data_IF_950686021375
#
_entry.id   IF_950686021375
#
_cell.length_a   1.000
_cell.length_b   1.000
_cell.length_c   1.000
_cell.angle_alpha   90.00
_cell.angle_beta   90.00
_cell.angle_gamma   90.00
#
_symmetry.space_group_name_H-M   'P 1'
#
loop_
_entity.id
_entity.type
_entity.pdbx_description
1 polymer ?
#
# COMPACT_ATOMS: atom_id res chain seq x y z
N UNK A 1 4.32 10.96 5.83
CA UNK A 1 5.66 10.77 6.59
C UNK A 1 6.53 10.95 5.09
N UNK A 2 7.29 11.64 5.43
CA UNK A 2 8.45 11.89 4.15
C UNK A 2 9.85 11.73 4.72
N UNK A 3 10.81 10.74 4.87
CA UNK A 3 11.64 10.25 5.65
C UNK A 3 13.18 10.93 4.47
N UNK A 4 14.19 11.78 4.62
CA UNK A 4 14.86 12.04 3.72
C UNK A 4 15.82 11.01 3.84
N UNK A 5 16.17 10.39 2.70
CA UNK A 5 17.39 9.30 2.66
C UNK A 5 18.92 10.03 3.19
N UNK A 6 19.12 10.79 2.05
CA UNK A 6 19.90 11.67 1.98
C UNK A 6 20.02 12.83 1.21
N UNK A 7 20.20 13.98 1.10
CA UNK A 7 20.49 15.42 0.57
C UNK A 7 21.37 15.33 -0.65
N UNK A 8 20.35 16.18 -1.88
CA UNK A 8 21.19 16.01 -2.82
C UNK A 8 21.33 17.40 -3.50
N UNK A 9 22.61 18.30 -4.51
CA UNK A 9 22.62 19.61 -4.90
C UNK A 9 22.95 19.77 -4.34
N UNK A 10 22.41 21.51 -3.74
CA UNK A 10 22.96 22.53 -2.65
C UNK A 10 22.72 22.35 -1.12
N UNK A 11 21.82 21.33 -1.06
CA UNK A 11 21.64 21.47 0.72
C UNK A 11 22.19 20.17 1.45
N UNK A 12 22.53 20.50 2.55
CA UNK A 12 23.53 19.98 3.56
C UNK A 12 23.26 20.06 4.77
N UNK A 13 21.83 20.04 5.45
CA UNK A 13 21.37 20.61 6.83
C UNK A 13 21.46 19.48 7.42
N UNK A 14 22.18 19.90 8.71
CA UNK A 14 22.46 18.59 9.68
C UNK A 14 21.15 18.33 10.61
N UNK A 15 20.94 17.29 10.84
CA UNK A 15 20.00 16.39 11.89
C UNK A 15 18.57 15.98 11.34
N UNK A 16 18.57 16.18 9.65
CA UNK A 16 17.27 16.33 8.79
C UNK A 16 17.45 14.72 8.31
N UNK A 17 18.48 14.23 7.87
CA UNK A 17 18.79 12.83 6.98
C UNK A 17 17.87 11.76 8.08
N UNK A 18 17.13 10.63 7.61
CA UNK A 18 17.03 9.80 8.42
C UNK A 18 15.14 10.38 9.17
N UNK A 19 15.21 11.63 9.24
CA UNK A 19 14.67 12.10 9.64
C UNK A 19 12.84 11.98 8.89
N UNK A 20 11.55 12.59 9.65
CA UNK A 20 10.67 12.69 8.86
C UNK A 20 10.54 14.21 8.74
N UNK A 21 10.61 14.54 7.18
CA UNK A 21 10.28 16.17 7.17
C UNK A 21 9.02 16.81 7.46
N UNK A 22 8.15 16.09 7.51
CA UNK A 22 6.65 16.35 8.07
C UNK A 22 6.61 16.36 9.53
N UNK A 23 7.30 16.03 10.50
CA UNK A 23 7.27 16.03 11.54
C UNK A 23 8.16 17.39 12.15
N UNK A 24 9.56 17.57 11.52
CA UNK A 24 9.81 18.76 11.92
C UNK A 24 9.61 20.12 11.15
N UNK A 25 8.86 19.80 10.27
CA UNK A 25 8.35 20.70 9.65
C UNK A 25 6.72 21.52 10.36
N UNK A 26 6.22 20.20 11.16
CA UNK A 26 5.32 20.55 12.23
C UNK A 26 5.88 21.19 13.64
N UNK A 27 6.81 20.78 14.19
CA UNK A 27 7.51 21.25 14.88
C UNK A 27 7.70 22.49 14.89
N UNK A 28 8.43 22.84 13.67
CA UNK A 28 8.95 24.35 13.49
C UNK A 28 7.53 25.15 13.43
N UNK A 29 6.56 24.70 12.74
CA UNK A 29 5.13 25.62 13.30
C UNK A 29 4.81 26.00 14.10
N UNK A 30 4.82 24.44 15.00
CA UNK A 30 4.28 24.59 16.33
C UNK A 30 5.02 25.43 17.24
N UNK A 31 6.86 25.64 17.24
CA UNK A 31 7.15 26.26 17.70
C UNK A 31 7.08 28.19 17.30
N UNK A 32 6.74 28.26 16.47
CA UNK A 32 6.59 29.55 15.75
C UNK A 32 5.13 30.00 16.77
N UNK A 33 3.78 29.23 16.43
CA UNK A 33 2.61 29.58 17.34
C UNK A 33 1.48 30.21 16.38
N UNK A 34 2.46 30.84 15.25
CA UNK A 34 1.42 31.47 14.29
C UNK A 34 0.18 31.28 13.46
N UNK A 35 0.28 30.09 12.92
CA UNK A 35 -0.62 29.26 12.97
C UNK A 35 -1.09 28.02 12.90
N UNK A 36 -1.68 27.28 12.35
CA UNK A 36 -1.82 25.67 12.39
C UNK A 36 -2.17 25.19 10.51
N UNK A 37 -1.14 24.46 10.38
CA UNK A 37 -1.42 24.16 8.82
C UNK A 37 -1.37 22.45 8.90
N UNK A 38 -2.34 22.05 8.03
CA UNK A 38 -2.46 20.38 7.49
C UNK A 38 -1.50 19.76 6.85
N UNK A 39 -0.46 19.49 7.44
CA UNK A 39 0.37 18.44 5.72
C UNK A 39 0.01 17.30 5.44
N UNK A 40 -0.63 17.57 4.37
CA UNK A 40 -1.73 16.20 3.88
C UNK A 40 -0.72 14.87 2.86
N UNK A 41 0.40 16.09 2.25
CA UNK A 41 1.11 15.62 1.28
C UNK A 41 2.53 16.03 1.37
N UNK A 42 3.47 14.83 1.22
CA UNK A 42 4.79 15.33 0.59
C UNK A 42 5.11 14.67 -0.93
N UNK A 43 5.68 15.27 -1.77
CA UNK A 43 5.76 14.72 -3.22
C UNK A 43 7.07 15.22 -3.93
N UNK A 44 7.70 14.59 -4.64
CA UNK A 44 9.18 14.62 -5.19
C UNK A 44 8.24 16.06 -6.04
N UNK A 45 9.41 16.80 -7.05
CA UNK A 45 9.40 17.82 -8.21
C UNK A 45 8.81 16.95 -9.46
N UNK A 46 9.41 15.72 -9.82
CA UNK A 46 8.99 15.01 -10.39
C UNK A 46 7.45 14.79 -11.01
N UNK A 47 6.83 14.12 -9.59
CA UNK A 47 5.54 13.68 -9.50
C UNK A 47 5.08 15.11 -9.50
N UNK A 48 5.19 16.51 -8.88
CA UNK A 48 4.42 17.06 -8.93
C UNK A 48 4.13 17.50 -10.56
N UNK A 49 5.13 17.67 -10.98
CA UNK A 49 5.43 17.75 -12.89
C UNK A 49 4.48 17.15 -13.66
N UNK A 50 4.93 15.64 -13.02
CA UNK A 50 3.66 14.58 -14.09
C UNK A 50 2.31 14.61 -14.03
N UNK A 51 1.88 15.16 -12.35
CA UNK A 51 0.77 15.24 -12.34
C UNK A 51 0.25 16.65 -12.61
N UNK A 52 0.91 18.20 -13.09
CA UNK A 52 0.93 19.07 -13.20
C UNK A 52 0.19 18.88 -14.54
N UNK A 53 0.92 18.23 -15.60
CA UNK A 53 0.85 17.82 -17.05
C UNK A 53 0.04 17.16 -17.47
N UNK A 54 -0.23 15.77 -16.23
CA UNK A 54 -1.36 15.36 -16.64
C UNK A 54 -2.58 15.38 -16.12
N UNK A 55 -2.94 16.95 -15.40
CA UNK A 55 -4.58 17.46 -15.50
C UNK A 55 -4.44 18.13 -16.77
N UNK A 56 -3.78 18.26 -17.63
CA UNK A 56 -3.75 18.96 -19.21
C UNK A 56 -3.79 18.04 -19.71
N UNK A 57 -2.87 16.83 -19.68
CA UNK A 57 -2.88 15.40 -20.56
C UNK A 57 -3.18 14.18 -20.29
N UNK A 58 -4.07 13.31 -20.06
CA UNK A 58 -4.81 12.78 -19.41
C UNK A 58 -3.87 11.31 -20.37
N UNK A 59 -2.81 11.79 -21.15
CA UNK A 59 -1.77 10.67 -21.19
C UNK A 59 -0.36 10.82 -20.47
N UNK A 60 -0.65 11.77 -19.70
CA UNK A 60 1.50 11.65 -18.99
C UNK A 60 0.96 10.70 -18.26
N UNK A 61 2.32 9.82 -18.31
CA UNK A 61 2.85 8.89 -17.25
C UNK A 61 4.41 9.13 -17.11
N UNK A 62 4.79 10.20 -17.48
CA UNK A 62 6.27 10.06 -17.11
C UNK A 62 6.57 12.06 -16.46
N UNK A 63 6.87 12.13 -15.65
CA UNK A 63 7.70 13.30 -14.72
C UNK A 63 9.13 13.44 -14.93
N UNK A 64 9.65 14.75 -15.61
CA UNK A 64 11.33 14.99 -16.24
C UNK A 64 11.79 15.67 -15.43
N UNK A 65 12.24 16.23 -14.62
CA UNK A 65 13.07 17.24 -14.31
C UNK A 65 14.39 17.49 -15.23
N UNK A 66 14.72 18.29 -15.90
CA UNK A 66 16.29 18.95 -16.13
C UNK A 66 16.59 20.41 -15.72
N UNK A 67 17.16 20.63 -14.49
CA UNK A 67 17.05 21.77 -13.87
C UNK A 67 18.32 21.78 -13.56
N UNK A 68 18.60 22.16 -11.73
CA UNK A 68 19.81 22.64 -11.26
C UNK A 68 20.26 20.47 -10.57
N UNK A 69 19.27 19.60 -11.14
CA UNK A 69 19.33 18.31 -10.47
C UNK A 69 18.56 17.93 -11.88
N UNK A 70 18.88 16.30 -12.01
CA UNK A 70 17.72 15.72 -12.88
C UNK A 70 17.59 14.64 -12.06
N UNK A 71 16.07 14.28 -12.50
CA UNK A 71 15.70 13.14 -11.90
C UNK A 71 14.04 12.94 -12.76
N UNK A 72 13.38 11.82 -13.29
CA UNK A 72 12.51 11.40 -13.70
C UNK A 72 11.24 10.32 -12.92
N UNK A 73 10.26 10.32 -12.84
CA UNK A 73 9.21 9.46 -11.94
C UNK A 73 8.13 8.50 -13.22
N UNK A 74 7.46 7.67 -12.71
CA UNK A 74 7.16 7.30 -13.61
C UNK A 74 5.64 6.06 -13.17
N UNK A 75 4.57 5.85 -14.08
CA UNK A 75 3.45 4.83 -13.04
C UNK A 75 3.69 3.69 -13.64
N UNK A 76 3.97 2.83 -12.71
CA UNK A 76 4.13 1.38 -12.52
C UNK A 76 3.31 0.62 -12.01
N UNK A 77 3.10 -0.29 -12.46
CA UNK A 77 1.99 -1.61 -12.01
C UNK A 77 1.98 -2.04 -10.93
N UNK A 78 1.11 -2.22 -10.04
CA UNK A 78 1.56 -2.44 -8.26
C UNK A 78 1.59 -3.73 -8.34
N UNK A 79 1.31 -4.57 -9.63
CA UNK A 79 2.26 -6.33 -9.21
C UNK A 79 3.85 -6.03 -9.57
N UNK A 80 4.25 -5.20 -10.23
CA UNK A 80 5.78 -4.70 -10.20
C UNK A 80 6.51 -4.05 -9.25
N UNK A 81 5.76 -3.90 -7.75
CA UNK A 81 6.19 -3.07 -6.73
C UNK A 81 6.72 -3.70 -5.74
N UNK A 82 7.36 -4.76 -5.32
CA UNK A 82 7.74 -5.80 -3.86
C UNK A 82 7.42 -5.42 -3.16
N UNK A 83 8.03 -4.10 -3.07
CA UNK A 83 8.20 -3.15 -1.89
C UNK A 83 6.84 -2.52 -0.86
N UNK A 84 5.65 -2.65 -1.75
CA UNK A 84 3.85 -2.22 -1.33
C UNK A 84 3.24 -3.31 -1.38
N UNK A 85 2.53 -3.62 -0.80
CA UNK A 85 1.43 -4.76 -0.71
C UNK A 85 0.82 -4.53 -1.64
N UNK A 86 0.03 -5.41 -2.72
CA UNK A 86 -1.16 -5.40 -3.43
C UNK A 86 -0.70 -5.25 -4.52
N UNK A 87 -1.23 -5.83 -5.84
CA UNK A 87 -1.34 -6.38 -6.99
C UNK A 87 -2.46 -5.25 -7.56
N UNK A 88 -3.41 -4.70 -7.73
CA UNK A 88 -4.16 -3.97 -8.54
C UNK A 88 -3.64 -2.49 -8.89
N UNK A 89 -3.70 -2.11 -10.11
CA UNK A 89 -3.54 -0.55 -10.56
C UNK A 89 -2.42 -0.24 -10.26
N UNK A 90 -2.23 1.05 -10.22
CA UNK A 90 -0.56 1.62 -10.71
C UNK A 90 -0.65 2.66 -9.74
N UNK A 91 0.81 2.39 -9.53
CA UNK A 91 1.30 3.60 -8.47
C UNK A 91 2.73 4.46 -9.21
N UNK A 92 2.89 6.11 -8.95
CA UNK A 92 3.90 6.47 -9.44
C UNK A 92 5.55 6.23 -8.99
N UNK A 93 6.69 5.72 -9.31
CA UNK A 93 7.87 5.37 -8.95
C UNK A 93 8.55 6.57 -9.10
N UNK A 94 9.50 7.07 -8.31
CA UNK A 94 10.40 7.71 -7.97
C UNK A 94 11.89 7.04 -8.56
N UNK A 95 12.10 7.35 -9.60
CA UNK A 95 13.24 6.69 -9.94
C UNK A 95 15.07 6.99 -8.77
N UNK A 96 14.91 8.11 -8.80
CA UNK A 96 15.99 8.89 -8.18
C UNK A 96 17.29 8.16 -9.05
N UNK A 97 17.23 8.32 -10.49
CA UNK A 97 18.07 8.05 -11.52
C UNK A 97 19.12 9.10 -11.69
N UNK A 98 19.68 10.18 -10.36
CA UNK A 98 20.69 11.05 -10.73
C UNK A 98 21.91 10.17 -9.81
N UNK A 99 21.60 9.12 -9.25
CA UNK A 99 22.32 8.21 -8.28
C UNK A 99 23.17 7.08 -9.93
N UNK A 100 22.60 7.52 -10.58
CA UNK A 100 22.75 5.95 -11.48
C UNK A 100 24.10 6.09 -12.14
N UNK A 101 24.96 4.82 -11.55
CA UNK A 101 26.37 4.68 -11.71
C UNK A 101 26.95 5.45 -10.64
N UNK A 102 26.88 5.17 -9.35
CA UNK A 102 27.20 5.28 -8.34
C UNK A 102 28.07 3.87 -7.40
N UNK A 103 27.67 2.86 -8.17
CA UNK A 103 28.45 1.94 -8.00
C UNK A 103 29.29 2.00 -8.70
N UNK A 104 29.78 2.70 -9.58
CA UNK A 104 30.92 2.37 -10.94
C UNK A 104 30.50 1.50 -12.28
N UNK A 105 29.18 1.27 -12.05
CA UNK A 105 28.54 1.01 -13.75
C UNK A 105 28.39 1.65 -14.68
N UNK A 106 29.05 3.04 -14.91
CA UNK A 106 29.13 4.32 -15.50
C UNK A 106 30.85 4.67 -15.86
N UNK A 107 31.15 4.16 -14.98
CA UNK A 107 33.34 3.75 -14.60
C UNK A 107 33.72 4.44 -16.42
N UNK A 108 32.90 3.68 -17.59
CA UNK A 108 33.56 3.32 -18.86
C UNK A 108 33.36 4.75 -19.71
N UNK A 109 31.84 4.80 -19.65
CA UNK A 109 31.97 6.43 -19.84
C UNK A 109 32.31 7.94 -19.27
N UNK A 110 32.43 7.85 -18.35
CA UNK A 110 33.11 8.90 -17.49
C UNK A 110 34.61 9.32 -17.53
N UNK A 111 34.70 10.60 -17.85
CA UNK A 111 35.54 11.18 -18.18
C UNK A 111 37.02 11.88 -17.12
N UNK A 112 37.65 12.11 -16.74
CA UNK A 112 38.78 12.57 -16.00
C UNK A 112 38.21 13.87 -15.40
N UNK A 113 37.64 14.60 -16.56
CA UNK A 113 36.35 16.23 -15.73
C UNK A 113 35.57 15.90 -15.35
N UNK A 114 34.89 14.21 -15.27
CA UNK A 114 33.59 13.94 -14.63
C UNK A 114 33.82 13.43 -12.88
N UNK A 115 35.35 12.80 -13.11
CA UNK A 115 35.97 12.76 -12.05
C UNK A 115 36.63 14.08 -11.06
N UNK A 116 36.80 14.55 -11.51
CA UNK A 116 37.24 15.98 -10.95
C UNK A 116 36.22 17.17 -10.04
N UNK A 117 34.93 16.94 -11.18
CA UNK A 117 34.05 18.00 -10.86
C UNK A 117 33.22 16.88 -9.25
N UNK A 118 33.31 15.52 -9.11
CA UNK A 118 32.81 14.71 -8.60
C UNK A 118 33.73 14.88 -6.93
N UNK A 119 35.33 14.99 -7.53
CA UNK A 119 35.73 14.92 -6.06
C UNK A 119 35.71 16.56 -4.87
N UNK A 120 35.86 17.48 -6.12
CA UNK A 120 34.99 18.61 -5.91
C UNK A 120 33.65 19.44 -5.21
N UNK A 121 33.14 17.63 -5.27
CA UNK A 121 31.39 18.25 -4.61
C UNK A 121 30.81 18.26 -3.39
N UNK A 122 29.88 18.53 -3.19
CA UNK A 122 29.46 18.38 -1.79
C UNK A 122 29.29 17.29 -1.16
N UNK A 123 29.09 16.17 -2.41
CA UNK A 123 29.10 14.58 -2.04
C UNK A 123 29.69 13.87 -3.08
N UNK A 124 30.90 13.38 -2.85
CA UNK A 124 31.58 12.95 -3.73
C UNK A 124 31.00 11.48 -3.80
N UNK A 125 31.46 10.67 -4.84
CA UNK A 125 31.04 9.17 -5.21
C UNK A 125 29.78 9.03 -4.65
N UNK A 126 28.42 10.22 -4.86
CA UNK A 126 27.52 10.43 -5.29
C UNK A 126 26.61 11.05 -6.35
N UNK A 127 25.48 10.65 -6.53
CA UNK A 127 24.69 11.41 -8.02
C UNK A 127 25.68 12.01 -9.16
N UNK A 128 26.48 10.44 -9.47
CA UNK A 128 27.32 10.47 -10.61
C UNK A 128 26.68 10.68 -12.01
N UNK A 129 25.67 9.95 -12.12
CA UNK A 129 24.71 10.56 -13.92
C UNK A 129 24.24 11.94 -13.64
N UNK A 130 24.04 12.01 -12.10
CA UNK A 130 23.23 13.77 -12.55
C UNK A 130 25.00 15.01 -12.85
N UNK A 131 25.77 14.42 -12.08
CA UNK A 131 26.98 15.34 -12.49
C UNK A 131 27.19 15.52 -13.92
N UNK A 132 26.92 14.04 -14.96
CA UNK A 132 27.08 14.42 -16.22
C UNK A 132 26.05 15.39 -16.90
N UNK A 133 25.10 15.39 -16.37
CA UNK A 133 23.87 15.90 -17.02
C UNK A 133 23.45 17.41 -16.15
N UNK A 134 23.45 17.76 -15.08
CA UNK A 134 22.62 18.76 -14.64
C UNK A 134 22.91 19.93 -14.90
N UNK A 135 21.71 21.06 -14.55
CA UNK A 135 22.40 22.55 -14.64
C UNK A 135 23.27 23.08 -14.02
N UNK A 136 23.12 22.35 -12.45
CA UNK A 136 24.49 22.86 -11.27
C UNK A 136 25.66 22.07 -11.99
N UNK A 137 26.10 21.57 -12.75
CA UNK A 137 27.65 20.69 -13.15
C UNK A 137 27.96 21.02 -14.41
N UNK A 138 27.01 21.47 -15.72
CA UNK A 138 27.30 21.39 -16.92
C UNK A 138 28.00 22.99 -17.11
N UNK A 139 28.20 24.04 -16.43
CA UNK A 139 29.09 25.29 -16.53
C UNK A 139 30.50 24.78 -16.24
N UNK A 140 30.39 23.72 -14.93
CA UNK A 140 31.79 23.41 -14.34
C UNK A 140 32.52 22.60 -15.07
N UNK A 141 31.90 21.35 -15.57
CA UNK A 141 32.55 20.60 -16.56
C UNK A 141 32.96 21.31 -18.06
N UNK A 142 32.93 22.52 -18.05
CA UNK A 142 33.43 23.28 -19.40
C UNK A 142 34.38 23.61 -18.77
N UNK A 143 34.24 25.03 -17.82
CA UNK A 143 35.35 24.98 -17.20
C UNK A 143 36.46 24.74 -17.21
N UNK A 144 36.21 23.06 -16.62
CA UNK A 144 37.48 21.94 -16.26
C UNK A 144 38.19 21.89 -17.16
N UNK A 145 37.26 21.61 -18.72
CA UNK A 145 37.92 21.38 -19.87
C UNK A 145 39.13 22.23 -20.61
N UNK A 146 38.19 23.84 -20.53
CA UNK A 146 38.49 25.12 -20.97
C UNK A 146 40.59 25.09 -20.12
N UNK A 147 40.05 25.01 -18.75
CA UNK A 147 41.36 24.97 -18.04
C UNK A 147 42.22 23.90 -18.35
N UNK A 148 42.02 22.59 -18.85
CA UNK A 148 42.82 21.52 -18.85
C UNK A 148 44.04 21.97 -20.81
N UNK A 149 42.37 22.54 -21.67
CA UNK A 149 42.87 23.04 -22.84
C UNK A 149 44.01 23.85 -22.83
N UNK A 150 43.58 24.98 -22.13
CA UNK A 150 45.01 26.02 -21.95
C UNK A 150 45.73 25.86 -20.86
N UNK A 151 46.32 24.83 -20.33
CA UNK A 151 47.46 24.32 -19.94
C UNK A 151 48.18 23.95 -20.80
N UNK A 152 47.58 22.64 -21.64
CA UNK A 152 47.89 22.41 -22.72
C UNK A 152 48.46 23.38 -24.18
N UNK A 153 48.22 24.76 -23.81
CA UNK A 153 48.71 25.70 -25.17
C UNK A 153 47.55 25.05 -26.73
N UNK A 154 46.16 24.76 -26.30
CA UNK A 154 45.39 24.74 -26.92
C UNK A 154 44.39 26.16 -27.47
N UNK A 155 43.99 26.50 -26.03
CA UNK A 155 43.43 28.05 -26.21
C UNK A 155 43.98 28.82 -25.35
N UNK A 156 43.51 30.08 -26.12
CA UNK A 156 44.03 31.34 -25.52
C UNK A 156 45.48 31.80 -25.27
N UNK A 157 46.46 31.08 -26.13
CA UNK A 157 47.69 31.17 -26.37
C UNK A 157 48.67 30.19 -25.34
N UNK A 158 48.28 29.49 -24.34
CA UNK A 158 48.42 29.34 -22.98
C UNK A 158 48.02 30.19 -22.06
N UNK A 159 47.41 31.38 -22.50
CA UNK A 159 47.01 31.90 -21.02
C UNK A 159 46.29 31.59 -19.71
N UNK A 160 46.46 31.65 -19.14
CA UNK A 160 45.80 30.76 -17.68
C UNK A 160 45.35 32.29 -16.89
N UNK A 161 44.22 32.83 -16.49
CA UNK A 161 43.77 33.88 -15.25
C UNK A 161 43.21 32.84 -14.34
N UNK A 162 43.43 33.42 -12.70
CA UNK A 162 42.72 33.06 -11.39
C UNK A 162 41.42 33.11 -11.62
N UNK A 163 40.60 33.62 -12.31
CA UNK A 163 39.36 33.82 -12.82
C UNK A 163 38.86 32.03 -13.56
N UNK A 164 39.56 31.95 -14.55
CA UNK A 164 39.72 30.85 -15.34
C UNK A 164 39.79 29.49 -14.19
N UNK A 165 40.62 29.93 -13.21
CA UNK A 165 40.45 28.68 -12.51
C UNK A 165 39.54 28.57 -11.18
N UNK A 166 39.46 29.87 -10.79
CA UNK A 166 38.26 29.91 -9.82
C UNK A 166 37.06 28.57 -10.40
N UNK A 167 36.55 27.84 -8.94
CA UNK A 167 35.36 26.99 -9.82
C UNK A 167 34.49 27.77 -9.64
N UNK A 168 33.19 27.62 -10.54
CA UNK A 168 31.71 27.69 -10.64
C UNK A 168 31.66 29.43 -11.55
N UNK A 169 33.14 30.07 -11.87
CA UNK A 169 33.27 31.13 -12.22
C UNK A 169 32.44 31.14 -14.05
N UNK A 170 32.75 29.85 -14.63
CA UNK A 170 32.00 29.66 -15.86
C UNK A 170 30.38 28.80 -15.50
N UNK A 171 29.44 29.45 -15.47
CA UNK A 171 28.32 28.66 -15.03
C UNK A 171 27.42 28.60 -16.36
N UNK A 172 26.20 27.01 -16.15
CA UNK A 172 25.65 26.60 -17.03
C UNK A 172 24.51 28.04 -17.73
N UNK A 173 24.36 28.79 -17.80
CA UNK A 173 24.12 29.97 -18.25
C UNK A 173 24.28 30.83 -19.53
N UNK A 174 25.96 30.41 -19.08
CA UNK A 174 26.86 30.87 -20.14
C UNK A 174 26.92 30.08 -21.03
N UNK A 175 27.16 28.33 -20.81
CA UNK A 175 26.77 27.51 -21.90
C UNK A 175 25.11 27.55 -22.84
N UNK A 176 24.34 28.66 -22.43
CA UNK A 176 22.80 28.24 -23.07
C UNK A 176 23.35 29.66 -23.83
N UNK A 177 23.67 30.84 -22.98
CA UNK A 177 24.17 32.08 -23.97
C UNK A 177 25.11 31.76 -25.20
N UNK A 178 25.91 31.16 -24.90
CA UNK A 178 26.94 30.48 -25.60
C UNK A 178 26.30 29.74 -27.12
N UNK A 179 25.98 29.30 -26.78
CA UNK A 179 24.81 28.72 -28.10
C UNK A 179 24.10 29.00 -28.60
N UNK A 180 23.56 30.32 -28.21
CA UNK A 180 22.56 31.06 -29.50
C UNK A 180 23.04 30.99 -30.81
N UNK A 181 22.03 30.70 -31.37
CA UNK A 181 22.19 30.68 -32.93
C UNK A 181 22.98 32.11 -33.87
N UNK A 182 22.76 33.04 -33.55
CA UNK A 182 22.64 34.27 -33.52
C UNK A 182 23.89 35.27 -32.98
N UNK A 183 23.92 35.02 -31.58
CA UNK A 183 24.86 35.72 -30.94
C UNK A 183 25.77 35.39 -29.96
N UNK A 184 26.05 33.67 -30.35
CA UNK A 184 26.92 32.59 -29.43
C UNK A 184 28.04 33.26 -29.41
N UNK A 185 28.83 33.36 -30.57
CA UNK A 185 30.16 33.53 -30.81
C UNK A 185 30.59 35.18 -30.14
N UNK A 186 29.64 36.46 -30.31
CA UNK A 186 29.75 37.53 -29.56
C UNK A 186 29.63 37.22 -27.91
N UNK A 187 28.75 36.31 -27.35
CA UNK A 187 28.47 35.76 -26.10
C UNK A 187 29.80 34.93 -25.58
N UNK A 188 30.38 34.16 -26.47
CA UNK A 188 31.60 33.55 -25.95
C UNK A 188 32.63 34.87 -25.66
N UNK A 189 32.93 35.53 -26.70
CA UNK A 189 33.80 36.60 -26.55
C UNK A 189 33.92 37.28 -25.30
N UNK A 190 32.76 38.21 -25.09
CA UNK A 190 32.33 38.37 -23.70
C UNK A 190 32.49 37.72 -22.74
N UNK A 191 32.14 36.60 -22.39
CA UNK A 191 32.05 35.91 -21.09
C UNK A 191 33.58 35.74 -20.72
N UNK A 192 34.31 35.01 -22.17
CA UNK A 192 35.56 34.84 -22.03
C UNK A 192 36.68 35.89 -21.67
N UNK A 193 36.52 37.04 -22.11
CA UNK A 193 36.90 38.51 -21.48
C UNK A 193 36.34 38.62 -20.46
N UNK A 194 35.43 38.79 -20.25
CA UNK A 194 35.10 39.01 -18.15
C UNK A 194 35.83 37.73 -17.19
N UNK A 195 36.25 36.29 -18.06
CA UNK A 195 37.61 35.76 -17.46
C UNK A 195 39.04 35.90 -17.23
N UNK A 196 38.95 37.30 -17.84
CA UNK A 196 40.61 38.21 -17.73
C UNK A 196 41.74 37.14 -19.18
N UNK A 197 40.60 36.44 -19.91
CA UNK A 197 41.79 35.83 -21.13
C UNK A 197 41.72 36.86 -22.42
N UNK A 198 42.05 36.80 -23.05
CA UNK A 198 42.10 37.74 -24.27
C UNK A 198 41.88 36.74 -25.75
N UNK A 199 40.77 36.34 -25.74
CA UNK A 199 40.30 35.46 -26.50
C UNK A 199 40.06 35.68 -27.95
N UNK A 200 41.09 34.77 -29.22
CA UNK A 200 41.08 34.64 -30.66
C UNK A 200 39.83 34.84 -31.32
N UNK A 201 38.88 34.97 -32.33
CA UNK A 201 37.72 34.86 -32.86
C UNK A 201 38.27 33.10 -32.63
N UNK A 202 38.92 32.00 -33.20
CA UNK A 202 39.28 30.35 -32.90
C UNK A 202 38.86 30.12 -31.49
N UNK A 203 39.29 30.94 -30.90
CA UNK A 203 39.20 30.59 -28.86
C UNK A 203 37.35 30.51 -29.30
N UNK A 204 37.23 31.54 -29.63
CA UNK A 204 35.40 31.84 -29.16
C UNK A 204 35.01 30.31 -30.14
N UNK A 205 35.01 30.25 -30.90
CA UNK A 205 34.54 29.19 -32.25
C UNK A 205 34.65 27.58 -31.28
N UNK A 206 36.27 27.33 -30.90
CA UNK A 206 36.04 26.23 -29.58
C UNK A 206 35.57 25.92 -28.51
N UNK A 207 35.53 26.95 -27.88
CA UNK A 207 34.51 27.33 -26.53
C UNK A 207 33.10 26.81 -26.70
N UNK A 208 32.67 27.52 -28.05
CA UNK A 208 31.14 27.10 -28.88
C UNK A 208 31.10 25.69 -28.88
N UNK A 209 32.61 24.75 -29.37
CA UNK A 209 32.07 23.80 -29.22
C UNK A 209 32.11 22.83 -28.42
N UNK A 210 33.18 23.38 -27.58
CA UNK A 210 32.73 22.65 -25.82
C UNK A 210 32.01 22.50 -25.70
N UNK A 211 31.09 23.94 -25.39
CA UNK A 211 29.81 23.85 -24.76
C UNK A 211 28.66 23.22 -25.58
N UNK A 212 28.81 22.95 -26.82
CA UNK A 212 28.00 21.76 -27.77
C UNK A 212 28.21 20.20 -27.23
N UNK A 213 29.11 20.00 -26.60
CA UNK A 213 29.26 18.71 -27.22
C UNK A 213 28.71 18.51 -25.43
N UNK A 214 29.71 19.38 -24.30
CA UNK A 214 29.00 18.81 -23.04
C UNK A 214 27.33 18.78 -22.85
N UNK A 215 26.59 19.85 -23.48
CA UNK A 215 25.61 19.81 -23.54
C UNK A 215 24.53 18.77 -23.98
N UNK A 216 25.42 18.47 -25.35
CA UNK A 216 24.67 17.29 -26.21
C UNK A 216 25.16 16.28 -25.65
N UNK A 217 26.23 15.79 -25.00
CA UNK A 217 25.83 14.39 -23.85
C UNK A 217 25.09 14.65 -22.84
N UNK A 218 25.55 15.39 -21.90
CA UNK A 218 23.75 15.34 -21.21
C UNK A 218 22.34 15.15 -21.92
N UNK A 219 22.05 15.88 -22.97
CA UNK A 219 20.97 15.57 -23.61
C UNK A 219 20.92 14.36 -24.20
N UNK A 220 21.86 13.69 -24.67
CA UNK A 220 21.96 12.35 -24.97
C UNK A 220 21.64 11.19 -24.00
N UNK A 221 22.55 11.56 -22.56
CA UNK A 221 22.73 10.51 -21.55
C UNK A 221 20.91 10.48 -21.04
N UNK A 222 20.29 11.57 -20.80
CA UNK A 222 18.81 11.85 -20.62
C UNK A 222 18.12 10.51 -21.20
N UNK A 223 18.01 10.92 -22.72
CA UNK A 223 17.73 10.50 -23.69
C UNK A 223 17.89 9.02 -23.82
N UNK A 224 18.71 8.45 -23.34
CA UNK A 224 18.85 7.08 -22.89
C UNK A 224 18.46 6.48 -21.92
N UNK A 225 17.87 6.78 -20.49
CA UNK A 225 17.35 7.01 -19.47
C UNK A 225 15.90 6.89 -19.46
N UNK A 226 15.47 8.12 -20.29
CA UNK A 226 14.09 8.11 -20.46
C UNK A 226 13.57 6.96 -21.45
N UNK A 227 14.61 6.31 -22.21
CA UNK A 227 14.39 5.30 -23.40
C UNK A 227 14.41 4.18 -22.29
N UNK A 228 14.99 3.83 -21.64
CA UNK A 228 14.47 2.79 -20.82
C UNK A 228 13.41 2.85 -19.73
N UNK A 229 12.65 3.75 -19.62
CA UNK A 229 11.21 4.20 -18.83
C UNK A 229 9.89 4.25 -20.15
N UNK A 230 10.56 4.45 -21.14
CA UNK A 230 9.50 4.43 -22.08
C UNK A 230 9.45 3.21 -22.67
N UNK A 231 10.33 2.30 -22.66
CA UNK A 231 10.30 0.40 -23.08
C UNK A 231 9.76 0.08 -21.52
N UNK A 232 9.79 0.47 -20.52
CA UNK A 232 9.55 -0.34 -19.76
C UNK A 232 7.60 -0.20 -19.59
N UNK A 233 7.16 1.20 -19.73
CA UNK A 233 5.68 1.65 -19.99
C UNK A 233 4.83 0.55 -21.27
N UNK A 234 6.20 0.52 -22.43
CA UNK A 234 5.41 -0.20 -23.15
C UNK A 234 4.86 -1.60 -23.12
N UNK A 235 6.34 -2.17 -22.28
CA UNK A 235 6.14 -3.54 -22.16
C UNK A 235 5.22 -4.22 -21.05
N UNK A 236 4.97 -3.18 -19.78
CA UNK A 236 3.89 -2.97 -19.26
C UNK A 236 2.80 -3.08 -19.79
N UNK A 237 2.50 -2.31 -20.60
CA UNK A 237 0.71 -2.19 -21.36
C UNK A 237 0.87 -3.42 -22.39
N UNK A 238 1.74 -3.71 -23.11
CA UNK A 238 1.76 -5.13 -23.81
C UNK A 238 1.40 -4.60 -25.27
N UNK A 239 2.06 -3.41 -25.52
CA UNK A 239 1.37 -2.56 -26.86
C UNK A 239 2.56 -2.40 -27.84
N UNK A 240 2.62 -2.98 -29.18
CA UNK A 240 3.48 -2.88 -30.24
C UNK A 240 4.30 -1.42 -30.76
N UNK A 241 3.47 -0.38 -30.31
CA UNK A 241 3.52 1.16 -30.21
C UNK A 241 3.32 1.75 -29.30
N UNK A 242 3.75 2.21 -28.45
CA UNK A 242 4.01 3.15 -27.09
C UNK A 242 2.86 5.00 -27.82
N UNK A 243 1.75 5.52 -27.14
CA UNK A 243 1.36 6.28 -27.02
C UNK A 243 1.56 7.26 -25.72
N UNK A 244 2.60 8.18 -25.38
CA UNK A 244 2.45 8.75 -23.94
C UNK A 244 2.97 9.86 -24.01
N UNK A 245 2.58 11.11 -22.89
CA UNK A 245 3.56 12.37 -22.88
C UNK A 245 3.77 12.02 -21.43
N UNK A 246 5.34 12.78 -21.70
CA UNK A 246 6.14 13.49 -20.70
C UNK A 246 5.67 14.83 -20.14
N UNK A 247 5.94 15.07 -19.09
CA UNK A 247 5.90 15.92 -18.63
C UNK A 247 7.11 16.66 -17.86
N UNK A 248 7.87 18.15 -18.55
CA UNK A 248 8.75 18.00 -18.01
C UNK A 248 9.01 19.26 -17.28
N UNK A 249 9.74 19.89 -16.82
CA UNK A 249 10.44 21.15 -16.01
C UNK A 249 11.89 21.24 -15.76
N UNK A 250 12.26 22.14 -15.42
CA UNK A 250 13.98 22.53 -15.05
C UNK A 250 14.15 23.57 -16.22
N UNK A 251 15.34 24.44 -15.43
CA UNK A 251 15.91 25.29 -15.83
C UNK A 251 16.85 25.26 -17.12
N UNK A 252 17.52 24.09 -17.07
CA UNK A 252 18.17 23.88 -18.56
C UNK A 252 17.20 23.31 -19.53
N UNK A 253 16.18 22.66 -19.58
CA UNK A 253 15.45 22.54 -20.05
C UNK A 253 14.72 23.37 -21.10
N UNK A 254 13.98 24.48 -20.13
CA UNK A 254 13.53 25.57 -20.37
C UNK A 254 14.64 26.93 -21.27
N UNK A 255 15.27 26.85 -20.73
CA UNK A 255 16.34 28.06 -20.86
C UNK A 255 17.69 27.68 -21.88
N UNK A 256 18.10 26.70 -21.93
CA UNK A 256 18.79 25.97 -23.07
C UNK A 256 18.59 25.99 -24.69
N UNK A 257 19.13 26.82 -25.49
CA UNK A 257 18.21 27.19 -26.48
C UNK A 257 18.42 25.96 -27.56
N UNK A 258 18.74 24.99 -27.76
CA UNK A 258 19.21 23.55 -28.33
C UNK A 258 18.40 22.22 -27.79
N UNK A 259 18.39 22.39 -26.21
CA UNK A 259 19.18 21.08 -25.08
C UNK A 259 17.34 20.26 -25.46
N UNK A 260 16.31 20.97 -25.27
CA UNK A 260 14.72 20.46 -25.69
C UNK A 260 15.36 19.49 -27.19
N UNK A 261 15.09 20.39 -27.90
CA UNK A 261 15.42 20.11 -29.77
C UNK A 261 16.20 18.76 -29.49
N UNK A 262 17.56 18.71 -28.75
CA UNK A 262 18.09 17.50 -29.23
C UNK A 262 17.74 16.16 -28.48
N UNK A 263 17.40 16.32 -27.02
CA UNK A 263 16.78 15.34 -26.68
C UNK A 263 15.80 14.91 -27.16
N UNK A 264 14.92 15.72 -27.16
CA UNK A 264 13.59 15.26 -28.04
C UNK A 264 14.35 14.49 -29.49
N UNK A 265 14.82 14.52 -30.25
CA UNK A 265 15.70 13.80 -31.81
C UNK A 265 16.53 12.58 -31.16
N UNK A 266 17.67 12.82 -29.94
CA UNK A 266 17.62 11.73 -29.43
C UNK A 266 16.62 10.62 -29.02
N UNK A 267 16.17 10.61 -28.04
CA UNK A 267 15.05 9.66 -27.69
C UNK A 267 14.00 9.49 -28.64
N UNK A 268 13.25 9.61 -29.49
CA UNK A 268 12.84 9.21 -30.91
C UNK A 268 13.47 8.09 -31.61
N UNK A 269 14.85 8.37 -31.63
CA UNK A 269 15.54 7.53 -32.62
C UNK A 269 15.96 6.58 -31.55
N UNK A 270 15.84 6.80 -30.36
CA UNK A 270 16.27 5.63 -29.72
C UNK A 270 15.12 4.53 -29.15
N UNK A 271 13.83 5.00 -29.28
CA UNK A 271 12.87 4.34 -29.04
C UNK A 271 12.00 4.46 -30.65
N UNK A 272 12.09 4.11 -31.49
CA UNK A 272 10.88 4.21 -33.04
C UNK A 272 10.09 4.22 -32.44
N UNK A 273 9.84 3.18 -31.60
CA UNK A 273 8.40 2.27 -31.66
C UNK A 273 7.33 3.36 -30.41
N UNK A 274 7.84 4.13 -30.62
CA UNK A 274 7.07 5.34 -29.41
C UNK A 274 6.50 6.39 -29.79
N UNK A 275 5.58 6.98 -29.82
CA UNK A 275 5.05 8.29 -30.37
C UNK A 275 4.89 8.96 -28.40
N UNK A 276 5.71 9.64 -28.41
CA UNK A 276 6.30 10.83 -27.50
C UNK A 276 5.85 12.15 -27.25
N UNK A 277 4.81 12.65 -26.61
CA UNK A 277 4.81 14.17 -26.67
C UNK A 277 5.29 14.72 -25.66
N UNK A 278 6.51 15.62 -25.70
CA UNK A 278 6.81 16.57 -24.20
C UNK A 278 5.78 17.91 -23.90
N UNK A 279 5.57 17.50 -22.86
CA UNK A 279 4.77 19.00 -22.46
C UNK A 279 5.32 19.65 -21.41
N UNK A 280 5.14 21.07 -21.27
CA UNK A 280 6.23 21.85 -20.84
C UNK A 280 5.59 21.82 -19.71
N UNK A 281 6.12 22.21 -18.35
CA UNK A 281 4.95 22.71 -17.05
C UNK A 281 5.09 23.99 -16.85
N UNK A 282 4.14 25.04 -17.39
CA UNK A 282 4.65 26.44 -17.15
C UNK A 282 4.36 26.85 -15.80
N UNK A 283 3.96 26.54 -14.93
CA UNK A 283 3.58 26.47 -13.41
C UNK A 283 4.27 25.97 -12.41
N UNK A 284 5.03 24.74 -12.91
CA UNK A 284 6.11 23.99 -12.35
C UNK A 284 5.18 23.13 -11.54
N UNK A 285 5.60 22.72 -10.28
CA UNK A 285 5.36 21.13 -9.29
C UNK A 285 3.92 21.78 -8.53
N UNK A 286 3.92 22.90 -8.75
CA UNK A 286 2.71 23.65 -7.15
C UNK A 286 1.30 23.00 -7.62
N UNK A 287 1.03 23.13 -9.17
CA UNK A 287 -0.46 23.13 -9.52
C UNK A 287 -0.35 20.85 -9.62
N UNK A 288 0.43 20.19 -9.99
CA UNK A 288 0.48 18.98 -9.50
C UNK A 288 0.50 18.55 -7.45
N UNK A 289 1.23 19.37 -7.22
CA UNK A 289 1.34 19.15 -5.93
C UNK A 289 -0.18 19.27 -5.06
N UNK A 290 -0.59 20.48 -5.77
CA UNK A 290 -2.32 20.73 -4.90
C UNK A 290 -3.00 19.66 -5.56
N UNK A 291 -3.13 18.65 -6.73
CA UNK A 291 -4.05 17.88 -6.95
C UNK A 291 -3.61 16.50 -6.03
N UNK A 292 -2.08 16.20 -6.17
CA UNK A 292 -2.21 15.70 -4.89
C UNK A 292 -2.79 15.26 -3.32
N UNK A 293 -2.46 16.43 -3.11
CA UNK A 293 -2.86 16.94 -1.54
C UNK A 293 -4.41 17.30 -1.82
N UNK A 294 -5.38 17.17 -2.76
CA UNK A 294 -6.75 17.37 -2.81
C UNK A 294 -7.38 15.76 -2.54
N UNK A 295 -6.65 14.82 -3.19
CA UNK A 295 -7.15 13.55 -3.15
C UNK A 295 -6.54 12.88 -1.96
N UNK A 296 -5.63 13.00 -1.42
CA UNK A 296 -5.12 12.97 0.19
C UNK A 296 -5.86 13.51 0.99
N UNK A 297 -6.29 14.52 0.91
CA UNK A 297 -7.54 15.13 2.12
C UNK A 297 -9.04 14.17 1.88
N UNK A 298 -9.42 14.16 1.03
CA UNK A 298 -10.63 13.67 0.62
C UNK A 298 -10.60 12.11 1.19
N UNK A 299 -9.36 11.54 0.87
CA UNK A 299 -9.37 10.08 1.77
C UNK A 299 -9.22 10.53 3.32
N UNK A 300 -8.26 11.10 3.63
CA UNK A 300 -8.35 11.32 4.76
C UNK A 300 -9.96 12.04 5.36
N UNK A 301 -10.54 12.63 5.06
CA UNK A 301 -11.90 12.94 5.77
C UNK A 301 -12.50 11.63 5.80
N UNK A 302 -12.15 10.65 4.59
CA UNK A 302 -12.87 9.41 4.32
C UNK A 302 -12.73 8.45 5.61
N UNK A 303 -11.40 8.33 5.79
CA UNK A 303 -10.97 7.99 6.98
C UNK A 303 -11.06 8.24 8.31
N UNK A 304 -11.48 9.96 8.31
CA UNK A 304 -11.98 10.39 9.86
C UNK A 304 -13.00 9.65 10.03
N UNK A 305 -14.22 9.93 8.55
CA UNK A 305 -15.69 9.19 9.16
C UNK A 305 -15.89 8.31 9.70
N UNK A 306 -15.17 7.06 9.00
CA UNK A 306 -15.43 5.44 9.40
C UNK A 306 -14.40 5.60 10.48
N UNK A 307 -13.12 5.73 10.76
CA UNK A 307 -12.68 5.97 12.38
C UNK A 307 -13.74 6.36 13.64
N UNK A 308 -14.69 7.40 13.06
CA UNK A 308 -15.70 7.97 13.94
C UNK A 308 -16.97 7.21 14.17
N UNK A 309 -17.13 6.52 12.95
CA UNK A 309 -18.19 5.50 13.24
C UNK A 309 -18.08 4.12 13.99
N UNK A 310 -16.94 3.74 13.75
CA UNK A 310 -16.12 2.35 14.67
C UNK A 310 -15.60 2.23 15.90
N UNK A 311 -15.58 3.60 16.55
CA UNK A 311 -15.30 4.11 17.65
C UNK A 311 -16.38 3.85 19.04
N UNK A 312 -17.54 3.90 18.49
CA UNK A 312 -18.69 3.20 18.56
C UNK A 312 -18.46 1.72 19.00
N UNK A 313 -17.96 0.92 18.65
CA UNK A 313 -17.72 -0.43 18.96
C UNK A 313 -16.82 -0.64 19.58
N UNK A 314 -15.72 0.36 19.61
CA UNK A 314 -14.56 -0.15 20.83
C UNK A 314 -14.92 0.33 22.33
N UNK A 315 -15.11 -1.03 23.07
CA UNK A 315 -15.54 -1.22 24.85
C UNK A 315 -14.15 -0.80 25.00
N UNK A 316 -14.53 0.38 26.13
CA UNK A 316 -12.93 0.41 27.07
C UNK A 316 -12.98 -0.38 28.21
N UNK A 317 -11.55 -1.16 28.44
CA UNK A 317 -11.39 -1.74 29.61
C UNK A 317 -12.69 -1.36 31.02
N UNK A 318 -12.67 -0.72 31.02
CA UNK A 318 -13.79 -0.01 32.62
C UNK A 318 -15.41 -0.25 31.66
N UNK A 319 -15.76 0.00 30.58
CA UNK A 319 -16.64 -0.59 30.11
C UNK A 319 -17.20 -2.44 30.17
N UNK A 320 -15.95 -3.16 29.70
CA UNK A 320 -15.97 -4.30 29.62
C UNK A 320 -16.23 -4.98 31.58
N UNK A 321 -15.05 -4.81 32.29
CA UNK A 321 -15.62 -4.61 33.82
C UNK A 321 -17.33 -4.37 34.19
N UNK A 322 -17.99 -3.51 33.51
CA UNK A 322 -18.96 -3.26 34.15
C UNK A 322 -20.28 -4.25 33.26
N UNK A 323 -19.81 -4.77 32.15
CA UNK A 323 -19.93 -5.86 31.46
C UNK A 323 -20.06 -7.10 32.33
N UNK A 324 -19.37 -7.61 32.52
CA UNK A 324 -19.03 -8.51 33.61
C UNK A 324 -19.27 -8.62 35.14
N UNK A 325 -19.52 -7.56 35.39
CA UNK A 325 -20.17 -7.13 36.58
C UNK A 325 -21.64 -7.03 36.35
N UNK A 326 -22.67 -6.62 35.62
CA UNK A 326 -23.71 -6.69 35.24
C UNK A 326 -24.18 -8.16 35.24
N UNK A 327 -23.33 -8.79 34.38
CA UNK A 327 -23.76 -10.51 33.90
C UNK A 327 -23.60 -11.12 35.34
N UNK A 328 -22.23 -11.05 36.37
CA UNK A 328 -22.59 -11.54 37.96
C UNK A 328 -24.07 -11.57 38.22
N UNK A 329 -24.41 -10.42 38.58
CA UNK A 329 -25.81 -9.88 38.70
C UNK A 329 -26.43 -10.45 38.38
N UNK A 330 -27.12 -10.53 37.43
CA UNK A 330 -27.74 -10.95 36.59
C UNK A 330 -27.66 -13.03 36.82
N UNK A 331 -27.11 -13.27 36.80
CA UNK A 331 -26.27 -14.83 37.51
C UNK A 331 -26.63 -14.74 38.66
N UNK A 332 -26.89 -14.20 39.92
CA UNK A 332 -27.07 -13.94 41.40
C UNK A 332 -29.06 -13.76 41.18
N UNK A 333 -29.48 -13.12 40.30
CA UNK A 333 -30.78 -12.80 40.18
C UNK A 333 -30.94 -13.87 39.69
N UNK A 334 -30.46 -14.86 38.67
CA UNK A 334 -31.27 -16.38 38.35
C UNK A 334 -31.41 -17.24 38.95
N UNK A 335 -30.03 -17.00 39.69
CA UNK A 335 -30.29 -18.47 41.01
C UNK A 335 -31.11 -18.17 41.75
N UNK A 336 -31.70 -17.02 42.54
CA UNK A 336 -32.09 -16.59 43.33
C UNK A 336 -34.00 -16.21 43.53
N UNK A 337 -34.37 -17.93 44.48
CA UNK A 337 -35.74 -18.23 43.95
C UNK A 337 -36.69 -17.58 43.89
N UNK A 338 -36.39 -15.94 45.03
CA UNK A 338 -37.35 -14.27 44.84
C UNK A 338 -37.16 -13.85 43.53
N UNK A 339 -36.10 -13.86 42.91
CA UNK A 339 -35.77 -12.64 41.70
C UNK A 339 -35.83 -13.31 40.52
N UNK A 340 -35.94 -15.12 40.42
CA UNK A 340 -35.84 -15.88 39.43
C UNK A 340 -36.78 -15.77 38.00
N UNK A 341 -38.17 -15.42 38.54
CA UNK A 341 -39.28 -15.20 37.66
C UNK A 341 -38.92 -14.01 36.04
N UNK A 342 -38.57 -13.05 37.06
CA UNK A 342 -38.36 -11.53 36.60
C UNK A 342 -37.16 -11.57 36.16
N UNK A 343 -36.20 -12.32 36.51
CA UNK A 343 -34.53 -12.60 36.04
C UNK A 343 -34.52 -12.91 34.51
N UNK A 344 -33.62 -12.01 33.93
CA UNK A 344 -33.05 -12.38 32.39
C UNK A 344 -32.45 -13.14 31.73
N UNK A 345 -31.16 -13.23 32.55
CA UNK A 345 -30.60 -15.00 32.62
C UNK A 345 -31.31 -15.90 33.70
N UNK A 346 -31.87 -16.71 32.74
CA UNK A 346 -32.57 -17.58 33.77
C UNK A 346 -31.98 -18.78 34.85
N UNK A 347 -30.49 -18.79 34.29
CA UNK A 347 -29.96 -20.43 35.49
C UNK A 347 -30.32 -21.19 35.50
N UNK A 348 -31.38 -22.29 34.17
CA UNK A 348 -31.69 -22.95 34.67
C UNK A 348 -31.29 -24.24 34.96
N UNK A 349 -32.06 -24.83 36.24
CA UNK A 349 -31.27 -26.51 36.68
C UNK A 349 -31.23 -27.49 35.54
N UNK A 350 -29.92 -28.39 35.54
CA UNK A 350 -29.89 -29.34 34.27
C UNK A 350 -30.10 -30.59 35.03
N UNK A 351 -29.98 -30.54 36.00
CA UNK A 351 -30.43 -31.65 36.88
C UNK A 351 -29.37 -32.82 36.78
N UNK A 352 -28.30 -32.37 36.20
CA UNK A 352 -26.66 -32.82 36.29
C UNK A 352 -26.30 -32.55 36.97
N UNK A 353 -25.71 -33.40 38.40
CA UNK A 353 -25.33 -33.35 39.99
C UNK A 353 -23.66 -33.22 39.76
N UNK A 354 -23.39 -34.01 38.73
CA UNK A 354 -21.78 -33.94 39.13
C UNK A 354 -21.33 -34.41 37.35
N UNK A 355 -19.78 -33.58 37.08
CA UNK A 355 -19.21 -34.36 36.03
C UNK A 355 -18.84 -35.86 35.73
N UNK A 356 -18.45 -36.15 34.95
CA UNK A 356 -18.07 -37.77 34.66
C UNK A 356 -16.77 -38.15 35.54
N UNK A 357 -16.91 -39.21 36.79
CA UNK A 357 -16.15 -39.82 37.35
C UNK A 357 -15.20 -41.34 36.79
N UNK A 358 -15.45 -41.93 35.83
CA UNK A 358 -15.21 -42.61 34.69
C UNK A 358 -15.67 -43.82 35.39
N UNK A 359 -16.38 -44.13 35.63
CA UNK A 359 -17.49 -45.31 36.28
C UNK A 359 -18.24 -45.15 34.76
N UNK A 360 -18.73 -44.70 34.08
CA UNK A 360 -19.21 -44.19 33.16
C UNK A 360 -19.38 -45.87 32.07
N UNK A 361 -20.05 -46.88 32.03
CA UNK A 361 -19.94 -47.96 31.04
C UNK A 361 -21.51 -47.88 30.17
N UNK A 362 -21.40 -48.21 29.08
CA UNK A 362 -22.35 -48.80 28.03
C UNK A 362 -22.70 -48.55 26.86
N UNK A 363 -23.83 -48.58 26.29
CA UNK A 363 -23.71 -48.06 24.89
C UNK A 363 -25.54 -47.71 24.55
N UNK A 364 -25.31 -46.23 24.44
CA UNK A 364 -25.99 -45.23 24.75
C UNK A 364 -26.36 -44.29 23.15
N UNK A 365 -27.90 -44.23 22.70
CA UNK A 365 -27.81 -43.36 21.52
C UNK A 365 -28.48 -41.61 21.99
N UNK A 366 -27.28 -40.94 21.29
CA UNK A 366 -28.24 -39.19 21.62
C UNK A 366 -28.79 -38.67 20.56
N UNK A 367 -28.94 -37.70 20.54
CA UNK A 367 -30.02 -37.06 19.92
C UNK A 367 -29.43 -35.60 19.81
N UNK A 368 -28.61 -34.88 18.82
CA UNK A 368 -28.32 -33.35 18.80
C UNK A 368 -29.37 -32.06 17.91
N UNK A 369 -30.48 -31.67 18.78
CA UNK A 369 -31.26 -30.90 17.83
C UNK A 369 -30.93 -29.81 18.48
N UNK A 370 -30.20 -28.71 17.40
CA UNK A 370 -30.18 -26.89 18.00
C UNK A 370 -29.89 -26.47 17.01
N UNK A 371 -30.36 -26.82 16.04
CA UNK A 371 -30.16 -25.90 14.37
C UNK A 371 -30.52 -26.46 13.38
N UNK A 372 -30.51 -25.93 11.75
CA UNK A 372 -30.55 -26.63 10.47
C UNK A 372 -30.15 -28.10 10.71
N UNK A 373 -28.81 -28.89 11.22
CA UNK A 373 -28.50 -29.86 10.97
C UNK A 373 -28.74 -30.68 11.97
N UNK A 374 -29.94 -31.56 12.18
CA UNK A 374 -30.02 -33.07 13.62
C UNK A 374 -28.99 -33.95 13.34
N UNK A 375 -29.15 -34.20 14.18
CA UNK A 375 -27.93 -35.49 14.24
C UNK A 375 -28.52 -36.36 15.37
N UNK A 376 -28.06 -38.21 15.03
CA UNK A 376 -28.59 -39.23 15.68
C UNK A 376 -27.46 -39.46 15.86
N UNK A 377 -27.19 -40.42 17.01
CA UNK A 377 -25.67 -40.70 17.85
C UNK A 377 -25.71 -42.18 18.00
N UNK A 378 -24.63 -42.42 18.21
CA UNK A 378 -24.55 -43.76 18.95
C UNK A 378 -22.96 -43.74 19.27
N UNK A 379 -23.33 -43.92 20.71
CA UNK A 379 -22.38 -43.82 21.74
C UNK A 379 -21.86 -44.85 22.62
N UNK A 380 -20.34 -45.62 22.36
CA UNK A 380 -20.06 -47.03 22.88
C UNK A 380 -19.40 -46.31 24.24
N UNK A 381 -19.31 -46.58 25.63
CA UNK A 381 -18.52 -45.88 26.40
C UNK A 381 -18.05 -47.21 27.30
N UNK A 382 -16.69 -47.75 27.48
CA UNK A 382 -15.97 -48.36 28.38
C UNK A 382 -15.17 -48.32 29.35
N UNK A 383 -15.67 -48.38 30.54
CA UNK A 383 -14.87 -48.29 32.10
C UNK A 383 -13.74 -49.40 31.98
N UNK A 384 -12.76 -49.16 32.63
CA UNK A 384 -11.76 -50.39 32.91
C UNK A 384 -10.58 -49.68 33.14
N UNK A 385 -9.33 -50.15 33.12
CA UNK A 385 -8.19 -50.00 32.94
C UNK A 385 -7.79 -49.52 31.86
N UNK A 386 -8.46 -49.18 30.37
CA UNK A 386 -8.66 -48.26 29.48
C UNK A 386 -9.64 -47.60 29.07
N UNK A 387 -9.73 -46.80 29.47
CA UNK A 387 -11.13 -45.96 29.52
C UNK A 387 -11.11 -45.97 27.29
N UNK A 388 -12.23 -45.91 26.68
CA UNK A 388 -12.30 -45.88 25.67
C UNK A 388 -13.65 -45.53 24.90
N UNK A 389 -13.91 -44.48 24.56
CA UNK A 389 -15.09 -43.94 23.83
C UNK A 389 -15.40 -43.87 21.88
N UNK A 390 -15.94 -44.75 21.49
CA UNK A 390 -16.58 -45.20 20.01
C UNK A 390 -17.79 -44.57 20.28
N UNK A 391 -17.83 -44.00 19.06
CA UNK A 391 -18.85 -42.30 18.39
C UNK A 391 -19.00 -42.89 17.23
N UNK A 392 -20.76 -43.35 16.72
CA UNK A 392 -20.98 -43.05 15.04
C UNK A 392 -22.10 -42.00 15.28
N UNK A 393 -22.44 -41.63 13.72
CA UNK A 393 -23.64 -40.44 14.10
C UNK A 393 -23.61 -40.06 12.74
N UNK A 394 -25.39 -39.62 12.05
CA UNK A 394 -25.62 -39.29 10.94
C UNK A 394 -25.91 -37.95 11.17
N UNK A 395 -26.04 -37.22 10.17
CA UNK A 395 -26.79 -35.79 10.25
C UNK A 395 -28.08 -35.78 9.16
N UNK A 396 -29.14 -35.40 9.46
CA UNK A 396 -30.01 -35.28 8.85
C UNK A 396 -30.59 -34.04 8.95
N UNK A 397 -30.80 -33.35 7.74
CA UNK A 397 -31.71 -32.09 7.65
C UNK A 397 -33.29 -31.81 8.53
N UNK A 398 -33.12 -30.53 9.00
CA UNK A 398 -35.02 -30.73 9.09
C UNK A 398 -35.11 -29.56 7.92
N UNK A 399 -36.36 -29.74 7.30
CA UNK A 399 -36.65 -28.60 6.23
C UNK A 399 -37.22 -27.81 7.31
N UNK A 400 -37.32 -26.48 6.07
CA UNK A 400 -37.81 -25.69 7.35
C UNK A 400 -39.18 -25.37 7.54
N UNK A 401 -39.83 -26.03 6.58
CA UNK A 401 -41.68 -26.59 6.71
C UNK A 401 -41.82 -27.01 7.79
N UNK A 402 -40.80 -28.12 8.05
CA UNK A 402 -40.88 -28.95 9.33
C UNK A 402 -40.65 -27.95 10.38
N UNK A 403 -39.38 -27.35 10.29
CA UNK A 403 -38.54 -26.67 11.51
C UNK A 403 -40.36 -25.30 11.94
N UNK A 404 -41.05 -25.21 11.64
CA UNK A 404 -41.80 -23.93 11.32
C UNK A 404 -43.33 -24.57 10.89
N UNK A 405 -43.72 -26.10 11.33
CA UNK A 405 -44.49 -26.82 10.78
C UNK A 405 -45.28 -26.91 12.21
N UNK A 406 -45.82 -28.18 12.57
CA UNK A 406 -46.65 -28.33 14.17
C UNK A 406 -45.57 -28.97 14.82
N UNK A 407 -45.58 -29.60 15.92
CA UNK A 407 -44.97 -30.11 16.91
C UNK A 407 -44.95 -31.10 16.52
N UNK A 408 -45.95 -32.00 15.95
CA UNK A 408 -46.08 -33.70 15.80
C UNK A 408 -45.25 -33.80 14.50
N UNK A 409 -45.51 -32.88 13.56
CA UNK A 409 -44.51 -33.10 12.06
C UNK A 409 -43.33 -33.05 12.49
N UNK A 410 -42.83 -32.10 13.32
CA UNK A 410 -41.59 -32.10 13.67
C UNK A 410 -40.73 -33.51 14.53
N UNK A 411 -41.73 -33.61 15.55
CA UNK A 411 -41.08 -35.18 16.33
C UNK A 411 -41.45 -36.02 15.88
N UNK A 412 -42.34 -36.31 14.60
CA UNK A 412 -42.24 -37.61 13.77
C UNK A 412 -41.28 -37.75 12.53
N UNK A 413 -40.72 -36.33 12.10
CA UNK A 413 -40.26 -36.10 10.95
C UNK A 413 -37.91 -36.61 12.14
N UNK A 414 -37.82 -36.23 13.57
CA UNK A 414 -37.03 -37.24 14.48
C UNK A 414 -37.06 -38.29 14.29
N UNK A 415 -38.34 -38.86 14.86
CA UNK A 415 -38.34 -40.09 14.66
C UNK A 415 -37.83 -40.97 13.63
N UNK A 416 -38.43 -40.35 12.66
CA UNK A 416 -38.04 -40.59 10.97
C UNK A 416 -36.38 -40.94 10.90
N UNK A 417 -35.68 -40.13 11.09
CA UNK A 417 -34.21 -39.92 11.35
C UNK A 417 -33.80 -41.05 12.07
N UNK A 418 -34.11 -41.25 13.66
CA UNK A 418 -33.45 -42.35 14.58
C UNK A 418 -34.29 -43.89 14.08
N UNK A 419 -34.70 -43.95 13.15
CA UNK A 419 -35.54 -45.21 13.07
C UNK A 419 -34.07 -45.18 11.69
N UNK A 420 -34.27 -44.60 10.60
CA UNK A 420 -33.01 -44.33 9.50
C UNK A 420 -31.85 -44.88 10.37
N UNK A 421 -31.80 -44.65 11.19
CA UNK A 421 -30.12 -44.37 11.98
C UNK A 421 -29.77 -45.55 12.59
N UNK A 422 -31.06 -46.27 13.04
CA UNK A 422 -30.81 -47.57 13.75
C UNK A 422 -30.53 -48.83 12.87
N UNK A 423 -31.24 -48.56 11.87
CA UNK A 423 -31.17 -49.28 10.48
C UNK A 423 -29.77 -49.44 9.40
N UNK A 424 -29.44 -47.93 9.63
CA UNK A 424 -28.31 -47.90 9.33
C UNK A 424 -26.73 -48.20 10.42
N UNK A 425 -27.27 -48.70 11.33
CA UNK A 425 -26.17 -49.19 12.26
C UNK A 425 -26.28 -50.58 12.24
N UNK A 426 -27.31 -51.03 11.84
CA UNK A 426 -27.83 -52.36 12.13
C UNK A 426 -27.89 -53.43 13.25
N UNK A 427 -28.78 -52.32 14.07
CA UNK A 427 -29.53 -52.66 15.44
C UNK A 427 -31.08 -52.17 15.95
N UNK A 428 -31.16 -51.92 14.91
CA UNK A 428 -32.90 -51.88 14.73
C UNK A 428 -33.80 -53.18 15.82
N UNK A 429 -34.48 -53.06 16.24
CA UNK A 429 -35.23 -53.91 17.26
C UNK A 429 -33.97 -53.86 18.99
N UNK A 430 -33.23 -53.36 19.27
CA UNK A 430 -32.60 -53.31 20.11
C UNK A 430 -33.02 -51.47 20.87
N UNK A 431 -33.51 -52.12 22.49
CA UNK A 431 -34.14 -50.85 23.38
C UNK A 431 -32.78 -50.27 24.34
N UNK A 432 -32.19 -49.43 23.85
CA UNK A 432 -31.00 -48.64 24.11
C UNK A 432 -31.16 -47.46 24.98
N UNK A 433 -30.91 -46.94 26.42
CA UNK A 433 -30.83 -45.47 26.80
C UNK A 433 -30.55 -44.46 25.78
N UNK A 434 -31.18 -43.04 25.87
CA UNK A 434 -31.05 -42.15 25.13
C UNK A 434 -30.91 -40.94 25.80
N UNK A 435 -29.96 -40.32 25.48
CA UNK A 435 -29.61 -38.88 25.62
C UNK A 435 -30.46 -37.89 24.33
N UNK A 436 -31.01 -36.82 25.07
CA UNK A 436 -31.59 -35.74 24.15
C UNK A 436 -31.32 -34.43 24.33
N UNK A 437 -29.90 -34.22 23.40
CA UNK A 437 -29.58 -32.45 23.39
C UNK A 437 -30.52 -31.97 22.95
N UNK A 438 -31.21 -31.01 23.41
CA UNK A 438 -32.37 -30.18 22.79
C UNK A 438 -31.80 -28.74 23.32
N UNK A 439 -31.09 -27.84 22.38
CA UNK A 439 -30.86 -27.23 22.58
C UNK A 439 -31.51 -25.56 22.77
N UNK A 440 -32.67 -25.51 23.24
CA UNK A 440 -33.25 -24.41 23.35
C UNK A 440 -33.83 -24.44 25.25
N UNK A 441 -34.18 -23.44 25.45
CA UNK A 441 -34.40 -22.48 26.70
C UNK A 441 -35.22 -23.52 27.45
N UNK A 442 -35.17 -24.90 28.32
CA UNK A 442 -36.08 -25.79 29.10
C UNK A 442 -36.04 -25.23 30.48
N UNK A 443 -37.52 -25.74 31.08
CA UNK A 443 -37.28 -25.67 31.97
C UNK A 443 -38.02 -26.75 32.71
N UNK A 444 -36.48 -27.80 33.28
CA UNK A 444 -36.68 -29.06 33.49
C UNK A 444 -37.49 -28.98 34.72
N UNK A 445 -38.08 -30.49 35.26
CA UNK A 445 -38.78 -30.38 36.24
C UNK A 445 -37.40 -31.78 37.04
N UNK A 446 -37.20 -32.92 35.67
CA UNK A 446 -36.66 -33.63 36.54
C UNK A 446 -34.89 -34.02 34.91
N UNK A 447 -34.20 -35.00 35.35
CA UNK A 447 -33.34 -35.19 34.09
C UNK A 447 -33.92 -35.67 33.02
N UNK A 448 -35.32 -36.30 32.92
CA UNK A 448 -35.84 -37.23 31.63
C UNK A 448 -37.43 -36.08 31.74
N UNK A 449 -37.28 -34.99 31.81
CA UNK A 449 -38.49 -33.57 31.84
C UNK A 449 -38.23 -32.12 31.20
N UNK A 450 -38.18 -32.08 30.51
CA UNK A 450 -38.23 -30.52 29.75
C UNK A 450 -39.25 -29.62 29.08
N UNK A 451 -40.11 -29.31 29.92
CA UNK A 451 -40.62 -27.82 29.16
C UNK A 451 -40.41 -26.92 28.31
N UNK A 452 -40.33 -26.69 27.21
CA UNK A 452 -39.60 -25.72 25.84
C UNK A 452 -40.81 -24.51 27.11
N UNK A 453 -39.73 -23.12 27.07
CA UNK A 453 -40.31 -22.02 27.76
C UNK A 453 -40.40 -21.15 26.34
N UNK A 454 -39.12 -21.03 24.86
CA UNK A 454 -39.92 -20.60 24.25
C UNK A 454 -38.90 -20.80 22.89
N UNK A 455 -39.02 -21.41 21.90
CA UNK A 455 -38.12 -21.17 20.68
C UNK A 455 -37.13 -19.91 20.60
N UNK A 456 -36.16 -20.35 19.70
CA UNK A 456 -35.11 -19.74 19.27
C UNK A 456 -34.16 -20.23 18.62
N UNK A 457 -33.32 -19.61 17.05
CA UNK A 457 -32.25 -19.85 16.20
C UNK A 457 -33.27 -20.29 14.96
N UNK A 458 -34.93 -19.41 14.76
CA UNK A 458 -35.90 -19.89 13.16
C UNK A 458 -36.61 -20.89 13.73
N UNK A 459 -36.34 -21.98 14.68
CA UNK A 459 -37.41 -22.75 14.98
C UNK A 459 -38.99 -22.03 15.10
N UNK A 460 -40.28 -22.23 15.35
CA UNK A 460 -41.25 -21.90 15.36
C UNK A 460 -42.28 -23.28 15.53
N UNK A 461 -42.07 -24.69 15.30
CA UNK A 461 -43.00 -25.52 15.48
C UNK A 461 -44.25 -25.10 16.52
N UNK A 462 -45.23 -25.57 16.21
CA UNK A 462 -46.55 -24.90 16.73
C UNK A 462 -46.95 -26.16 18.16
N UNK A 463 -47.29 -25.87 19.16
CA UNK A 463 -47.72 -26.54 19.92
C UNK A 463 -46.59 -27.30 20.71
N UNK A 464 -45.61 -26.70 20.39
CA UNK A 464 -43.81 -27.12 21.46
C UNK A 464 -43.58 -26.09 22.52
N UNK A 465 -44.09 -25.27 22.25
CA UNK A 465 -43.93 -24.09 23.47
C UNK A 465 -44.86 -24.38 25.08
N UNK A 466 -44.03 -24.34 25.68
CA UNK A 466 -45.62 -25.34 27.48
C UNK A 466 -45.24 -26.26 27.21
N UNK A 467 -45.21 -27.26 26.35
CA UNK A 467 -45.03 -28.49 26.71
C UNK A 467 -43.97 -29.45 27.03
N UNK A 468 -43.83 -30.27 27.31
CA UNK A 468 -42.67 -31.33 27.53
C UNK A 468 -42.16 -32.13 26.34
N UNK A 469 -40.62 -31.68 26.15
CA UNK A 469 -40.25 -32.47 24.59
C UNK A 469 -39.72 -33.94 24.74
N UNK A 470 -39.69 -34.14 25.76
CA UNK A 470 -39.46 -35.69 26.18
C UNK A 470 -40.38 -36.56 25.96
N UNK A 471 -41.83 -36.18 26.63
CA UNK A 471 -43.48 -36.26 26.10
C UNK A 471 -43.43 -36.18 24.71
N UNK A 472 -43.31 -35.06 23.97
CA UNK A 472 -43.72 -35.19 22.43
C UNK A 472 -42.80 -36.31 21.89
N UNK A 473 -41.40 -36.41 21.91
CA UNK A 473 -40.65 -37.24 21.48
C UNK A 473 -41.32 -38.68 21.86
N UNK A 474 -41.77 -39.15 23.25
CA UNK A 474 -41.93 -40.21 23.39
C UNK A 474 -43.23 -40.91 22.66
N UNK A 475 -44.27 -39.78 22.75
CA UNK A 475 -45.81 -39.77 21.33
C UNK A 475 -45.44 -40.03 19.74
N UNK A 476 -43.82 -39.30 19.44
CA UNK A 476 -43.88 -39.73 18.38
C UNK A 476 -42.97 -40.87 17.69
N UNK A 477 -42.64 -41.47 18.87
CA UNK A 477 -42.13 -43.05 18.92
C UNK A 477 -43.30 -43.62 19.03
N UNK A 478 -44.45 -43.77 19.72
CA UNK A 478 -45.37 -44.78 19.93
C UNK A 478 -46.24 -44.10 18.29
N UNK A 479 -46.28 -43.59 18.04
CA UNK A 479 -47.02 -43.31 16.64
C UNK A 479 -46.67 -44.12 15.72
N UNK A 480 -45.46 -44.73 15.62
CA UNK A 480 -44.54 -45.57 14.36
C UNK A 480 -44.29 -46.63 14.98
N UNK A 481 -44.86 -47.39 16.73
CA UNK A 481 -44.72 -49.08 16.71
C UNK A 481 -45.94 -48.93 16.02
#
# INVERSE_FOLDING_TARGET
QGILITWTKRFKASGVEGADVVRLLNRAIKKRGDYDADIMAVVNDTVGTMMTCGFDDQRCEVGLIIGTGTNACYMEEMRHIDLVEGDEGRMCINTEWGAFGDDGSLEDIRTEFDREIDRGSLNPGKQLFEKMVSGLYMGELVRLILVKMAKEGLLFEGRITPELLTKGKFETKHVSAIEKSKEGLNKAKEILTRLGVEPSHEDCIAVQHVCTIVSFRSANLVAATLGAILNQLRDNKGVGRLRTTVGVDGSLYKMHPQYARRLHKTTRRLVPDSEVRFLLSESGSGKGAAMVTAVAYRLSEQHRLIDETLAEFKLTHEQLLQVKKRMRAEMEAGLKKKTHETAKVKMLPTFVRSTPDGTENGDFLALDLGGTNFRVLLVKIRSGKRRTVEMHNKIYAIPIEVMQGTGEELFDHIVTCISDFLDYMGIKGARLPLGFTFSFPCKQTSLDAGILLNWTKGFKATDCEGEDVVYLLREGIKRRE
#
